data_IF_264631548556
#
_entry.id   IF_264631548556
#
_cell.length_a   1.000
_cell.length_b   1.000
_cell.length_c   1.000
_cell.angle_alpha   90.00
_cell.angle_beta   90.00
_cell.angle_gamma   90.00
#
_symmetry.space_group_name_H-M   'P 1'
#
loop_
_entity.id
_entity.type
_entity.pdbx_description
1 polymer ?
#
# COMPACT_ATOMS: atom_id res chain seq x y z
N UNK A 1 -39.78 -27.31 -6.08
CA UNK A 1 -39.16 -26.57 -6.50
C UNK A 1 -38.70 -24.89 -6.56
N UNK A 2 -40.12 -24.14 -5.94
CA UNK A 2 -39.54 -23.21 -5.52
C UNK A 2 -38.79 -22.83 -4.10
N UNK A 3 -38.91 -23.88 -3.48
CA UNK A 3 -37.95 -23.44 -1.77
C UNK A 3 -37.03 -23.57 -2.49
N UNK A 4 -36.32 -23.82 -3.29
CA UNK A 4 -34.69 -24.00 -4.27
C UNK A 4 -34.47 -22.49 -4.43
N UNK A 5 -35.06 -21.94 -5.26
CA UNK A 5 -35.33 -20.61 -5.34
C UNK A 5 -35.14 -19.31 -4.87
N UNK A 6 -35.83 -19.62 -3.50
CA UNK A 6 -35.85 -18.73 -2.70
C UNK A 6 -34.65 -18.79 -1.81
N UNK A 7 -33.68 -19.63 -1.09
CA UNK A 7 -32.58 -20.46 -0.66
C UNK A 7 -31.65 -19.61 -1.54
N UNK A 8 -31.78 -19.40 -2.83
CA UNK A 8 -30.22 -19.22 -3.72
C UNK A 8 -30.73 -17.43 -3.72
N UNK A 9 -31.43 -16.75 -3.76
CA UNK A 9 -32.05 -15.68 -4.30
C UNK A 9 -31.32 -14.89 -2.77
N UNK A 10 -31.65 -15.22 -1.44
CA UNK A 10 -31.63 -15.16 -0.03
C UNK A 10 -29.71 -15.10 0.05
N UNK A 11 -29.22 -16.38 -0.46
CA UNK A 11 -28.02 -16.43 0.00
C UNK A 11 -26.96 -14.92 -1.03
N UNK A 12 -27.43 -15.09 -2.58
CA UNK A 12 -26.56 -14.06 -3.80
C UNK A 12 -26.85 -12.56 -2.67
N UNK A 13 -27.99 -12.15 -2.36
CA UNK A 13 -28.40 -11.02 -1.94
C UNK A 13 -27.32 -10.34 -0.42
N UNK A 14 -27.11 -12.28 0.43
CA UNK A 14 -26.62 -12.07 1.26
C UNK A 14 -24.77 -11.45 1.21
N UNK A 15 -24.42 -12.23 0.26
CA UNK A 15 -23.03 -12.06 -0.25
C UNK A 15 -22.82 -11.07 -0.65
N UNK A 16 -23.54 -10.03 -1.41
CA UNK A 16 -23.30 -8.52 -2.12
C UNK A 16 -23.36 -7.81 -1.06
N UNK A 17 -24.01 -7.65 0.09
CA UNK A 17 -24.32 -6.84 1.39
C UNK A 17 -22.79 -7.39 2.09
N UNK A 18 -22.48 -8.42 2.37
CA UNK A 18 -21.37 -8.55 3.08
C UNK A 18 -19.92 -7.92 1.92
N UNK A 19 -20.01 -8.25 0.71
CA UNK A 19 -19.09 -7.86 0.20
C UNK A 19 -18.81 -5.82 0.16
N UNK A 20 -19.84 -5.23 0.09
CA UNK A 20 -20.04 -4.17 -0.11
C UNK A 20 -19.54 -3.37 1.28
N UNK A 21 -19.82 -4.19 2.37
CA UNK A 21 -19.80 -4.02 3.55
C UNK A 21 -17.92 -3.82 4.16
N UNK A 22 -17.36 -4.67 3.55
CA UNK A 22 -15.86 -5.09 3.16
C UNK A 22 -15.24 -3.97 2.35
N UNK A 23 -15.99 -3.75 1.07
CA UNK A 23 -14.92 -2.51 0.37
C UNK A 23 -15.56 -0.97 1.24
N UNK A 24 -16.78 -0.66 1.73
CA UNK A 24 -16.95 0.05 2.41
C UNK A 24 -15.79 0.81 3.69
N UNK A 25 -15.76 -0.69 4.53
CA UNK A 25 -14.63 -0.70 6.35
C UNK A 25 -13.48 -0.57 5.63
N UNK A 26 -12.97 -1.16 3.85
CA UNK A 26 -11.44 -1.12 3.72
C UNK A 26 -11.01 0.44 3.55
N UNK A 27 -11.72 1.02 2.57
CA UNK A 27 -11.49 2.27 2.45
C UNK A 27 -11.80 3.21 3.10
N UNK A 28 -12.13 3.24 4.34
CA UNK A 28 -12.96 3.56 5.65
C UNK A 28 -11.43 3.92 6.01
N UNK A 29 -10.97 2.66 6.75
CA UNK A 29 -9.86 2.23 7.34
C UNK A 29 -8.42 3.03 6.73
N UNK A 30 -8.48 2.62 5.59
CA UNK A 30 -7.51 2.95 4.89
C UNK A 30 -7.83 4.95 4.67
N UNK A 31 -8.38 5.09 4.65
CA UNK A 31 -8.15 6.67 4.55
C UNK A 31 -7.64 7.47 6.02
N UNK A 32 -8.53 6.79 7.06
CA UNK A 32 -7.54 6.96 8.62
C UNK A 32 -6.38 6.80 8.94
N UNK A 33 -6.24 5.59 8.13
CA UNK A 33 -4.74 5.13 8.36
C UNK A 33 -3.59 5.54 7.28
N UNK A 34 -4.02 6.03 6.22
CA UNK A 34 -3.27 7.38 5.69
C UNK A 34 -2.99 8.24 6.09
N UNK A 35 -3.81 9.29 6.72
CA UNK A 35 -4.12 10.49 7.66
C UNK A 35 -3.17 10.47 8.72
N UNK A 36 -3.38 8.88 9.46
CA UNK A 36 -3.05 8.53 10.55
C UNK A 36 -0.98 8.64 10.22
N UNK A 37 -1.25 7.86 9.56
CA UNK A 37 0.76 7.45 8.79
C UNK A 37 1.08 9.12 8.41
N UNK A 38 0.43 9.89 8.00
CA UNK A 38 0.91 11.48 6.95
C UNK A 38 0.78 12.26 8.48
N UNK A 39 -0.39 12.27 9.45
CA UNK A 39 0.23 12.84 10.96
C UNK A 39 2.11 12.36 11.72
N UNK A 40 2.57 11.22 11.66
CA UNK A 40 3.38 10.51 12.01
C UNK A 40 4.89 10.60 11.43
N UNK A 41 4.50 10.82 10.42
CA UNK A 41 5.56 11.34 9.05
C UNK A 41 5.75 12.85 9.93
N UNK A 42 4.93 13.40 9.23
CA UNK A 42 5.35 15.43 9.81
C UNK A 42 5.86 15.12 11.77
N UNK A 43 4.87 14.26 12.34
CA UNK A 43 5.53 14.54 13.55
C UNK A 43 7.68 13.78 13.70
N UNK A 44 7.48 12.97 13.19
CA UNK A 44 9.12 12.42 12.63
C UNK A 44 10.09 13.38 12.18
N UNK A 45 9.60 14.80 11.11
CA UNK A 45 9.99 15.51 10.23
C UNK A 45 10.43 16.73 11.60
N UNK A 46 8.94 17.25 12.28
CA UNK A 46 9.51 18.25 13.37
C UNK A 46 10.34 18.35 14.46
N UNK A 47 10.35 16.23 14.57
CA UNK A 47 11.49 15.52 15.38
C UNK A 47 13.02 15.78 15.06
N UNK A 48 13.05 16.16 13.69
CA UNK A 48 14.24 15.64 12.48
C UNK A 48 15.13 14.58 13.06
N UNK A 49 13.47 13.29 13.34
CA UNK A 49 14.52 12.13 13.36
C UNK A 49 15.07 11.18 12.65
N UNK A 50 16.16 10.46 13.00
CA UNK A 50 17.39 9.94 12.43
C UNK A 50 16.26 9.12 11.53
N UNK A 51 16.84 8.61 9.86
CA UNK A 51 16.75 7.71 9.78
C UNK A 51 17.12 6.06 10.29
N UNK A 52 16.33 5.20 10.25
CA UNK A 52 16.11 3.99 11.18
C UNK A 52 16.96 3.20 10.25
N UNK A 53 17.72 2.21 10.91
CA UNK A 53 18.52 1.28 10.04
C UNK A 53 17.83 0.43 9.27
N UNK A 54 18.17 -0.15 8.26
CA UNK A 54 17.25 -0.94 7.36
C UNK A 54 16.82 -2.09 8.34
N UNK A 55 17.81 -2.81 9.26
CA UNK A 55 17.55 -4.13 9.98
C UNK A 55 16.16 -3.77 11.05
N UNK A 56 15.63 -2.21 11.18
CA UNK A 56 15.51 -1.58 12.39
C UNK A 56 13.42 -1.70 11.38
N UNK A 57 14.00 -1.00 10.53
CA UNK A 57 12.67 -1.15 9.58
C UNK A 57 12.27 -2.13 9.03
N UNK A 58 13.04 -3.05 8.98
CA UNK A 58 12.69 -4.54 7.98
C UNK A 58 12.08 -5.27 9.38
N UNK A 59 12.58 -4.79 10.67
CA UNK A 59 11.85 -6.01 11.63
C UNK A 59 10.60 -5.13 12.12
N UNK A 60 10.89 -3.83 12.25
CA UNK A 60 9.56 -3.40 12.56
C UNK A 60 8.43 -3.45 11.81
N UNK A 61 8.67 -3.16 10.53
CA UNK A 61 7.56 -3.43 9.36
C UNK A 61 7.18 -5.00 9.17
N UNK A 62 7.54 -6.06 9.02
CA UNK A 62 7.91 -7.77 9.13
C UNK A 62 7.16 -8.17 10.72
N UNK A 63 7.23 -7.37 11.73
CA UNK A 63 6.74 -7.97 13.12
C UNK A 63 5.29 -7.56 13.00
N UNK A 64 5.00 -5.81 12.79
CA UNK A 64 4.09 -5.64 12.79
C UNK A 64 2.77 -5.75 11.92
N UNK A 65 3.67 -6.30 10.92
CA UNK A 65 2.17 -7.12 9.89
C UNK A 65 2.23 -8.45 9.72
N UNK A 66 3.29 -9.00 10.44
CA UNK A 66 2.83 -10.05 11.29
C UNK A 66 1.73 -10.12 12.44
N UNK A 67 1.83 -9.14 13.23
CA UNK A 67 1.00 -9.14 14.37
C UNK A 67 -0.70 -8.61 13.85
N UNK A 68 -0.12 -7.66 12.78
CA UNK A 68 -1.65 -7.60 12.42
C UNK A 68 -2.34 -8.51 11.79
N UNK A 69 -1.60 -9.60 10.89
CA UNK A 69 -2.11 -10.71 10.11
C UNK A 69 -2.86 -11.92 11.15
N UNK A 70 -2.12 -11.87 12.54
CA UNK A 70 -2.36 -12.90 14.01
C UNK A 70 -3.35 -12.30 14.86
N UNK A 71 -3.67 -10.88 14.76
CA UNK A 71 -5.14 -10.57 15.28
C UNK A 71 -5.85 -9.95 14.46
N UNK A 72 -5.68 -10.34 13.26
CA UNK A 72 -7.00 -9.79 12.11
C UNK A 72 -8.58 -9.99 12.58
N UNK A 73 -8.62 -11.04 13.23
CA UNK A 73 -10.23 -11.01 13.36
C UNK A 73 -10.57 -10.85 14.46
N UNK A 74 -9.67 -9.84 15.41
CA UNK A 74 -10.06 -8.94 16.98
C UNK A 74 -9.67 -7.46 16.20
N UNK A 75 -10.33 -7.11 18.01
CA UNK A 75 -9.90 -5.51 17.65
C UNK A 75 -8.29 -5.15 17.83
N UNK A 76 -7.84 -5.90 18.18
CA UNK A 76 -6.87 -5.68 18.08
C UNK A 76 -5.68 -5.70 16.68
N UNK A 77 -6.07 -6.06 15.98
CA UNK A 77 -5.90 -6.12 14.39
C UNK A 77 -6.31 -4.91 13.93
N UNK A 78 -6.86 -3.86 14.32
CA UNK A 78 -7.20 -2.72 13.87
C UNK A 78 -5.96 -1.65 14.85
N UNK A 79 -5.53 -1.87 15.94
CA UNK A 79 -4.87 -1.26 17.16
C UNK A 79 -3.26 -1.60 16.12
N UNK A 80 -3.36 -3.10 15.56
CA UNK A 80 -1.69 -3.09 15.01
C UNK A 80 -1.55 -2.56 13.59
N UNK A 81 -2.93 -2.09 12.70
CA UNK A 81 -2.29 -1.42 11.70
C UNK A 81 -2.51 -0.25 11.59
N UNK A 82 -2.89 0.62 12.80
CA UNK A 82 -2.52 1.80 13.10
C UNK A 82 -0.92 1.67 13.51
N UNK A 83 -0.65 0.89 14.45
CA UNK A 83 0.83 0.58 14.50
C UNK A 83 1.62 0.68 13.53
N UNK A 84 1.60 -0.06 12.34
CA UNK A 84 1.89 -0.49 11.37
C UNK A 84 2.11 0.86 10.34
N UNK A 85 1.18 1.39 9.82
CA UNK A 85 1.19 2.49 9.00
C UNK A 85 1.62 3.49 10.07
N UNK A 86 1.33 3.93 11.09
CA UNK A 86 2.43 5.47 12.27
C UNK A 86 3.83 4.66 12.02
N UNK A 87 3.99 3.36 12.06
CA UNK A 87 5.45 2.62 12.07
C UNK A 87 6.13 3.19 10.66
N UNK A 88 5.16 3.25 9.87
CA UNK A 88 5.94 3.68 8.12
C UNK A 88 6.12 5.23 7.83
N UNK A 89 5.03 5.58 8.20
CA UNK A 89 4.87 7.39 8.42
C UNK A 89 6.28 7.63 9.11
N UNK A 90 6.53 6.91 10.30
CA UNK A 90 7.26 7.80 10.98
C UNK A 90 8.91 7.47 10.26
N UNK A 91 8.75 6.46 9.48
CA UNK A 91 9.94 6.23 8.80
C UNK A 91 10.37 6.68 7.68
N UNK A 92 8.82 7.59 7.43
CA UNK A 92 8.78 8.37 5.68
C UNK A 92 9.13 10.03 6.59
N UNK A 93 9.01 10.19 7.48
CA UNK A 93 9.47 11.57 8.05
C UNK A 93 10.90 11.91 7.36
N UNK A 94 11.93 11.40 7.62
CA UNK A 94 13.22 11.50 7.35
C UNK A 94 13.43 11.42 5.55
N UNK A 95 12.79 10.56 5.17
CA UNK A 95 12.98 10.56 3.94
C UNK A 95 12.17 11.60 3.13
N UNK A 96 11.42 12.08 3.66
CA UNK A 96 10.44 13.51 2.94
C UNK A 96 11.85 15.02 2.82
N UNK A 97 12.23 14.61 4.17
CA UNK A 97 13.06 15.95 4.81
C UNK A 97 14.43 15.75 3.72
N UNK A 98 14.58 15.18 3.69
CA UNK A 98 15.86 15.01 2.49
C UNK A 98 15.73 15.34 1.60
N UNK A 99 13.77 14.93 0.58
CA UNK A 99 13.90 15.71 -0.63
C UNK A 99 13.32 17.15 -0.54
N UNK A 100 12.73 17.92 0.66
CA UNK A 100 12.24 19.12 0.89
C UNK A 100 13.87 19.56 0.71
N UNK A 101 15.14 19.08 1.56
CA UNK A 101 16.14 19.92 1.35
C UNK A 101 17.11 20.10 0.35
N UNK A 102 16.08 19.84 -1.11
CA UNK A 102 16.81 19.89 -2.44
C UNK A 102 15.88 21.14 -2.75
N UNK A 103 16.35 22.06 -3.91
CA UNK A 103 16.22 23.35 -4.45
C UNK A 103 14.94 22.81 -5.39
N UNK A 104 14.23 22.38 -5.80
CA UNK A 104 13.01 21.90 -6.06
C UNK A 104 11.86 20.49 -5.37
N UNK A 105 12.30 20.51 -4.29
CA UNK A 105 12.21 19.28 -3.15
C UNK A 105 10.57 19.25 -2.73
N UNK A 106 9.88 20.08 -2.70
CA UNK A 106 8.20 20.83 -2.43
C UNK A 106 7.50 20.04 -3.85
N UNK A 107 8.41 20.86 -4.74
CA UNK A 107 7.36 20.46 -5.75
C UNK A 107 7.80 19.06 -6.23
N UNK A 108 8.63 18.22 -6.30
CA UNK A 108 8.83 16.64 -6.20
C UNK A 108 7.85 15.97 -5.16
N UNK A 109 8.03 16.22 -3.58
CA UNK A 109 7.02 15.34 -2.59
C UNK A 109 5.86 15.78 -3.52
N UNK A 110 5.44 16.40 -3.78
CA UNK A 110 3.89 17.17 -4.44
C UNK A 110 3.56 16.13 -5.69
N UNK A 111 4.15 16.20 -6.58
CA UNK A 111 4.30 15.33 -8.24
C UNK A 111 4.11 13.97 -7.42
N UNK A 112 5.11 13.14 -6.70
CA UNK A 112 4.80 11.96 -6.18
C UNK A 112 3.50 11.83 -5.31
N UNK A 113 2.97 12.97 -4.42
CA UNK A 113 1.61 12.61 -4.23
C UNK A 113 0.46 12.26 -4.80
N UNK A 114 0.36 13.14 -5.90
CA UNK A 114 -0.51 13.60 -6.78
C UNK A 114 -0.66 12.45 -7.62
N UNK A 115 0.90 12.23 -8.07
CA UNK A 115 0.63 10.85 -9.13
C UNK A 115 0.45 9.90 -8.27
N UNK A 116 0.63 9.35 -7.07
CA UNK A 116 0.17 8.07 -6.35
C UNK A 116 -1.32 8.18 -6.03
N UNK A 117 -2.12 9.36 -5.52
CA UNK A 117 -3.55 9.92 -5.74
C UNK A 117 -4.07 9.40 -6.85
N UNK A 118 -3.50 9.86 -8.19
CA UNK A 118 -4.16 9.86 -9.05
C UNK A 118 -3.75 8.22 -9.82
N UNK A 119 -2.72 7.60 -9.33
CA UNK A 119 -3.33 6.04 -10.29
C UNK A 119 -3.74 5.44 -8.97
N UNK A 120 -3.21 5.70 -7.73
CA UNK A 120 -4.34 4.75 -6.36
C UNK A 120 -6.58 4.68 -7.18
N UNK A 121 -6.91 5.99 -7.05
CA UNK A 121 -7.53 6.72 -7.41
C UNK A 121 -8.60 5.96 -8.51
N UNK A 122 -7.55 5.81 -9.72
CA UNK A 122 -7.65 5.80 -10.92
C UNK A 122 -7.51 4.35 -11.06
N UNK A 123 -6.74 3.44 -10.64
CA UNK A 123 -6.99 2.02 -10.88
C UNK A 123 -8.15 1.62 -9.99
N UNK A 124 -8.43 2.12 -8.52
CA UNK A 124 -9.79 1.59 -7.86
C UNK A 124 -10.78 1.94 -8.35
N UNK A 125 -10.92 2.58 -8.70
CA UNK A 125 -12.42 3.38 -9.88
C UNK A 125 -12.50 2.23 -10.90
N UNK A 126 -11.60 2.56 -11.56
CA UNK A 126 -11.93 0.98 -12.29
C UNK A 126 -11.81 -0.27 -12.61
N UNK A 127 -11.30 -0.60 -11.51
CA UNK A 127 -11.63 -2.30 -10.66
C UNK A 127 -13.23 -1.96 -9.95
N UNK A 128 -13.46 -0.78 -9.85
CA UNK A 128 -15.03 -0.57 -9.49
C UNK A 128 -16.23 -0.65 -9.57
N UNK A 129 -15.78 0.03 -10.96
CA UNK A 129 -16.95 0.34 -12.10
C UNK A 129 -16.99 -1.07 -12.91
N UNK A 130 -15.98 -1.37 -13.39
CA UNK A 130 -15.93 -2.31 -14.76
C UNK A 130 -15.69 -3.79 -13.83
N UNK A 131 -15.90 -3.88 -12.57
CA UNK A 131 -15.83 -5.28 -11.72
C UNK A 131 -15.19 -6.36 -12.75
N UNK A 132 -14.18 -6.31 -13.62
CA UNK A 132 -13.15 -7.14 -14.18
C UNK A 132 -12.66 -7.92 -12.74
N UNK A 133 -12.36 -9.72 -13.24
CA UNK A 133 -11.51 -10.41 -12.26
C UNK A 133 -10.09 -9.52 -12.71
N UNK A 134 -9.12 -9.53 -11.91
CA UNK A 134 -7.80 -9.32 -12.11
C UNK A 134 -7.17 -10.64 -11.15
N UNK A 135 -7.61 -11.45 -10.47
CA UNK A 135 -6.70 -12.39 -9.95
C UNK A 135 -6.54 -13.53 -10.30
N UNK A 136 -6.18 -13.35 -11.66
CA UNK A 136 -4.98 -14.07 -12.78
C UNK A 136 -3.42 -13.37 -12.21
N UNK A 137 -3.34 -11.98 -11.79
CA UNK A 137 -2.34 -11.29 -12.11
C UNK A 137 -2.02 -11.89 -10.61
N UNK A 138 -2.16 -12.20 -9.27
CA UNK A 138 -1.56 -12.27 -8.34
C UNK A 138 -0.67 -13.35 -8.11
N UNK A 139 -0.10 -14.39 -9.28
CA UNK A 139 0.94 -15.04 -8.91
C UNK A 139 2.27 -14.77 -10.04
N UNK A 140 1.82 -13.55 -10.76
CA UNK A 140 3.07 -12.72 -11.53
C UNK A 140 3.40 -11.36 -10.53
N UNK A 141 2.61 -11.16 -9.59
CA UNK A 141 2.61 -9.96 -8.95
C UNK A 141 3.61 -10.42 -7.78
N UNK A 142 3.14 -11.63 -7.07
CA UNK A 142 3.87 -12.36 -5.71
C UNK A 142 5.31 -12.50 -6.13
N UNK A 143 5.67 -13.08 -7.66
CA UNK A 143 6.92 -13.66 -8.03
C UNK A 143 7.52 -11.86 -8.19
N UNK A 144 7.09 -11.06 -8.98
CA UNK A 144 7.69 -9.58 -9.56
C UNK A 144 7.97 -8.65 -8.37
N UNK A 145 7.21 -8.96 -7.09
CA UNK A 145 7.43 -8.12 -6.09
C UNK A 145 8.53 -8.60 -5.20
N UNK A 146 8.48 -10.15 -4.96
CA UNK A 146 9.45 -10.71 -4.29
C UNK A 146 10.92 -10.58 -5.41
N UNK A 147 11.03 -10.57 -6.51
CA UNK A 147 12.63 -10.10 -7.28
C UNK A 147 12.88 -8.87 -6.88
N UNK A 148 11.77 -7.99 -7.19
CA UNK A 148 11.79 -6.27 -7.11
C UNK A 148 12.31 -6.18 -5.44
N UNK A 149 11.79 -6.83 -4.50
CA UNK A 149 12.41 -6.69 -3.32
C UNK A 149 13.90 -7.31 -2.91
N UNK A 150 13.58 -8.11 -3.53
CA UNK A 150 15.82 -8.65 -3.42
C UNK A 150 16.48 -8.21 -4.07
N UNK A 151 15.91 -7.58 -4.83
CA UNK A 151 16.83 -6.89 -5.98
C UNK A 151 17.68 -5.36 -5.26
N UNK A 152 15.86 -4.89 -4.62
CA UNK A 152 16.09 -3.63 -3.89
C UNK A 152 17.35 -3.80 -2.57
N UNK A 153 17.50 -4.86 -2.28
CA UNK A 153 17.88 -5.37 -1.23
C UNK A 153 19.59 -5.21 -1.77
N UNK A 154 19.84 -5.73 -3.01
CA UNK A 154 20.86 -6.03 -3.37
C UNK A 154 21.50 -4.38 -4.30
N UNK A 155 20.81 -3.50 -4.43
CA UNK A 155 20.96 -1.99 -4.90
C UNK A 155 21.20 -1.24 -3.53
N UNK A 156 20.83 -1.56 -2.81
CA UNK A 156 21.17 -0.62 -0.90
C UNK A 156 22.76 -1.49 -1.03
N UNK A 157 22.75 -3.18 -0.71
CA UNK A 157 23.95 -3.64 -0.14
C UNK A 157 25.26 -3.11 -1.06
N UNK A 158 25.09 -2.65 -2.28
CA UNK A 158 26.05 -2.93 -3.37
C UNK A 158 26.32 -1.54 -4.20
N UNK A 159 25.11 -0.92 -3.02
CA UNK A 159 25.32 0.82 -3.27
C UNK A 159 25.20 0.68 -5.12
N UNK A 160 24.33 0.65 -5.85
CA UNK A 160 24.57 -0.10 -6.97
C UNK A 160 23.09 1.02 -7.50
N UNK A 161 23.07 2.78 -8.03
CA UNK A 161 21.96 3.47 -8.37
C UNK A 161 21.07 2.90 -9.26
N UNK A 162 21.64 2.25 -10.58
CA UNK A 162 21.22 2.10 -11.86
C UNK A 162 19.85 1.39 -11.23
N UNK A 163 20.22 0.29 -10.79
CA UNK A 163 19.58 -0.96 -10.30
C UNK A 163 18.87 -0.21 -8.96
N UNK A 164 18.88 0.59 -8.05
CA UNK A 164 17.58 1.34 -7.40
C UNK A 164 16.44 1.73 -8.10
N UNK A 165 16.98 2.42 -9.32
CA UNK A 165 16.08 3.26 -10.29
C UNK A 165 15.13 2.38 -10.75
N UNK A 166 15.86 1.21 -11.52
CA UNK A 166 15.25 0.18 -12.11
C UNK A 166 13.86 -0.78 -10.96
N UNK A 167 14.61 -0.81 -10.27
CA UNK A 167 13.57 -1.19 -9.14
C UNK A 167 12.82 -0.38 -8.60
N UNK A 168 12.70 1.04 -8.10
CA UNK A 168 11.84 1.53 -8.26
C UNK A 168 10.41 2.05 -9.28
N UNK A 169 11.18 2.02 -10.72
CA UNK A 169 10.20 1.34 -11.52
C UNK A 169 9.39 0.38 -11.96
N UNK A 170 10.05 -0.79 -11.53
CA UNK A 170 9.70 -2.25 -11.18
C UNK A 170 8.11 -1.96 -10.08
N UNK A 171 8.66 -1.17 -8.81
CA UNK A 171 7.64 -1.06 -7.86
C UNK A 171 6.68 -0.21 -8.66
N UNK A 172 6.45 0.67 -9.02
CA UNK A 172 5.64 1.88 -9.79
C UNK A 172 4.40 1.05 -10.08
N UNK A 173 4.96 -0.29 -11.41
CA UNK A 173 4.00 -1.10 -12.39
C UNK A 173 3.59 -2.31 -11.13
N UNK A 174 4.46 -2.53 -10.64
CA UNK A 174 3.76 -4.21 -9.80
C UNK A 174 3.10 -3.50 -8.32
N UNK A 175 2.85 -2.19 -8.07
CA UNK A 175 2.23 -1.75 -6.54
C UNK A 175 0.95 -1.24 -7.82
N UNK A 176 0.71 -0.75 -8.68
CA UNK A 176 -0.44 -0.65 -9.54
C UNK A 176 -1.14 -1.03 -9.81
N UNK A 177 -0.35 -2.72 -10.30
CA UNK A 177 -1.01 -3.77 -10.80
C UNK A 177 -1.72 -4.35 -9.57
N UNK A 178 -0.82 -4.27 -8.11
CA UNK A 178 -1.55 -4.93 -6.64
C UNK A 178 -2.62 -4.64 -6.29
N UNK A 179 -2.73 -2.77 -6.68
CA UNK A 179 -4.19 -2.30 -6.31
C UNK A 179 -5.37 -2.36 -7.14
N UNK A 180 -4.90 -2.87 -8.51
CA UNK A 180 -5.78 -3.16 -9.65
C UNK A 180 -6.57 -4.34 -8.51
N UNK A 181 -5.67 -5.79 -8.13
CA UNK A 181 -5.42 -7.34 -8.09
C UNK A 181 -6.65 -7.11 -6.78
N UNK A 182 -6.09 -6.00 -5.77
CA UNK A 182 -6.58 -6.32 -4.47
C UNK A 182 -8.31 -5.71 -4.29
N UNK A 183 -8.16 -5.02 -4.85
CA UNK A 183 -9.54 -3.96 -5.12
C UNK A 183 -10.12 -5.13 -5.82
N UNK A 184 -10.09 -5.82 -7.11
CA UNK A 184 -10.83 -6.92 -7.59
C UNK A 184 -11.11 -8.04 -6.86
N UNK A 185 -9.86 -8.63 -5.91
CA UNK A 185 -10.46 -9.46 -4.64
C UNK A 185 -10.60 -8.94 -3.95
N UNK A 186 -11.41 -7.88 -3.14
CA UNK A 186 -12.50 -7.54 -2.50
C UNK A 186 -13.84 -7.66 -3.31
N UNK A 187 -13.56 -7.30 -4.35
CA UNK A 187 -15.10 -7.32 -5.12
C UNK A 187 -15.90 -8.56 -5.19
N UNK A 188 -15.09 -9.44 -5.85
CA UNK A 188 -14.83 -10.88 -5.84
C UNK A 188 -15.35 -11.74 -4.71
N UNK A 189 -14.95 -11.21 -3.88
CA UNK A 189 -15.03 -11.95 -2.59
C UNK A 189 -14.27 -12.95 -2.14
N UNK A 190 -12.88 -12.94 -2.45
CA UNK A 190 -11.55 -13.13 -2.61
C UNK A 190 -10.76 -13.02 -1.47
N UNK A 191 -10.73 -11.13 -1.17
CA UNK A 191 -10.36 -11.03 0.72
C UNK A 191 -12.12 -10.31 1.29
N UNK A 192 -11.82 -10.92 2.44
CA UNK A 192 -13.28 -10.48 3.13
C UNK A 192 -12.96 -9.89 4.35
N UNK A 193 -11.39 -10.29 5.02
CA UNK A 193 -11.46 -9.36 5.70
C UNK A 193 -11.02 -7.82 5.70
N UNK A 194 -11.37 -7.20 6.07
CA UNK A 194 -11.35 -5.20 5.63
C UNK A 194 -10.02 -4.60 6.16
N UNK A 195 -9.28 -5.76 7.30
CA UNK A 195 -7.95 -5.21 8.08
C UNK A 195 -6.84 -5.29 7.30
N UNK A 196 -7.04 -6.71 6.48
CA UNK A 196 -5.89 -7.26 5.74
C UNK A 196 -5.83 -6.77 4.16
N UNK A 197 -7.07 -6.19 3.74
CA UNK A 197 -7.40 -5.40 2.67
C UNK A 197 -6.74 -4.10 2.95
N UNK A 198 -6.87 -3.14 3.93
CA UNK A 198 -6.55 -1.88 4.00
C UNK A 198 -5.14 -2.35 4.10
N UNK A 199 -4.05 -3.44 5.18
CA UNK A 199 -2.91 -3.37 5.05
C UNK A 199 -2.40 -3.17 3.60
N UNK A 200 -2.56 -4.20 3.06
CA UNK A 200 -2.51 -4.38 1.80
C UNK A 200 -2.59 -3.47 0.51
N UNK A 201 -3.49 -2.49 0.49
CA UNK A 201 -3.87 -1.20 -0.06
C UNK A 201 -2.74 -0.06 0.61
N UNK A 202 -2.91 -0.45 1.69
CA UNK A 202 -1.75 1.01 2.36
C UNK A 202 -0.14 0.52 1.49
N UNK A 203 -0.19 -0.67 1.76
CA UNK A 203 1.62 -0.89 1.69
C UNK A 203 1.92 -0.76 0.24
N UNK A 204 0.76 -1.26 -0.79
CA UNK A 204 1.00 -0.79 -2.10
C UNK A 204 1.28 0.84 -2.30
N UNK A 205 0.42 1.76 -1.67
CA UNK A 205 0.25 3.07 -1.49
C UNK A 205 1.12 4.02 -1.16
N UNK A 206 2.32 3.19 0.16
CA UNK A 206 3.64 3.77 0.51
C UNK A 206 4.56 3.62 -0.53
N UNK A 207 4.60 1.84 -0.98
CA UNK A 207 5.83 1.73 -1.88
C UNK A 207 5.63 2.52 -3.49
N UNK A 208 4.46 2.63 -3.59
CA UNK A 208 4.27 3.58 -4.97
C UNK A 208 4.71 5.04 -4.82
N UNK A 209 4.31 5.59 -3.44
CA UNK A 209 4.44 7.05 -3.38
C UNK A 209 6.45 6.77 -3.27
N UNK A 210 6.43 6.00 -2.42
CA UNK A 210 8.46 6.14 -2.27
C UNK A 210 9.12 5.99 -2.93
N UNK A 211 8.58 5.13 -4.20
CA UNK A 211 9.22 4.60 -5.53
C UNK A 211 8.94 6.03 -6.75
N UNK A 212 7.76 6.73 -6.84
CA UNK A 212 7.62 7.76 -7.71
C UNK A 212 8.20 9.25 -6.98
N UNK A 213 8.38 8.96 -5.64
CA UNK A 213 9.33 10.38 -4.74
C UNK A 213 10.98 9.85 -5.23
N UNK A 214 11.24 8.40 -5.67
CA UNK A 214 12.77 8.30 -5.93
C UNK A 214 12.89 8.60 -7.10
N UNK A 215 11.93 8.15 -8.23
CA UNK A 215 12.46 8.41 -9.54
C UNK A 215 12.10 9.90 -10.03
N UNK A 216 11.61 10.53 -9.45
CA UNK A 216 10.86 12.30 -9.80
C UNK A 216 12.13 12.71 -8.93
N UNK A 217 12.71 12.29 -7.76
CA UNK A 217 13.75 13.00 -7.14
C UNK A 217 15.25 13.00 -8.41
N UNK A 218 15.55 11.74 -8.56
CA UNK A 218 16.32 11.28 -9.76
C UNK A 218 16.63 11.89 -10.77
N UNK A 219 14.61 12.33 -11.56
CA UNK A 219 15.26 12.94 -12.75
C UNK A 219 15.16 14.82 -12.88
N UNK A 220 14.76 15.08 -11.72
CA UNK A 220 14.93 16.67 -11.32
C UNK A 220 16.28 17.14 -10.96
N UNK A 221 17.23 16.11 -10.69
CA UNK A 221 18.99 16.49 -10.15
C UNK A 221 19.89 16.27 -11.28
N UNK A 222 19.06 16.09 -12.26
CA UNK A 222 19.86 16.16 -13.87
C UNK A 222 19.41 17.38 -14.44
#
# INVERSE_FOLDING_TARGET
MMENRFSTMTRSEASVLSTNKVIRNTYMLLSLTLAFSALTAAISMSMGAPRLGIVVTLVGYFGLLFATSKFRNSGLGVLFVFALTGFMGFTLGPIISAYLSLPNGASIVMQAMAGTAAIFLGLSAYAVTTKKDFSFMGGFLMVGILVAFLAGLGAIFFEIPALSLTVSAAFVLLMSGLILFETSNIIHGGETNYIMATVSLFVSIFNLFTSLLHLLGFANNE
#
